data_IF_918814365070
#
_entry.id   IF_918814365070
#
_cell.length_a   1.000
_cell.length_b   1.000
_cell.length_c   1.000
_cell.angle_alpha   90.00
_cell.angle_beta   90.00
_cell.angle_gamma   90.00
#
_symmetry.space_group_name_H-M   'P 1'
#
loop_
_entity.id
_entity.type
_entity.pdbx_description
1 polymer ?
#
# COMPACT_ATOMS: atom_id res chain seq x y z
N UNK A 1 -47.38 30.96 9.49
CA UNK A 1 -45.87 30.58 8.50
C UNK A 1 -45.28 30.68 9.57
N UNK A 2 -44.81 29.25 9.94
CA UNK A 2 -43.90 29.16 10.55
C UNK A 2 -42.41 28.78 9.52
N UNK A 3 -41.51 29.40 10.59
CA UNK A 3 -39.70 30.01 10.19
C UNK A 3 -39.18 28.23 9.88
N UNK A 4 -38.90 28.15 8.74
CA UNK A 4 -38.06 27.05 8.60
C UNK A 4 -36.38 27.13 8.10
N UNK A 5 -36.03 27.56 9.63
CA UNK A 5 -34.77 27.36 9.85
C UNK A 5 -33.79 26.50 9.93
N UNK A 6 -33.81 25.38 8.91
CA UNK A 6 -32.54 24.46 8.79
C UNK A 6 -31.25 25.19 8.76
N UNK A 7 -30.63 25.62 9.22
CA UNK A 7 -29.29 25.67 8.87
C UNK A 7 -28.75 24.56 8.35
N UNK A 8 -28.29 25.10 7.66
CA UNK A 8 -26.79 24.02 6.96
C UNK A 8 -25.75 23.81 7.66
N UNK A 9 -25.05 23.18 8.45
CA UNK A 9 -23.90 22.28 9.09
C UNK A 9 -23.25 22.49 8.25
N UNK A 10 -22.37 23.51 7.23
CA UNK A 10 -21.26 23.74 6.53
C UNK A 10 -20.10 23.16 8.04
N UNK A 11 -19.37 21.87 7.90
CA UNK A 11 -18.49 21.67 8.52
C UNK A 11 -17.61 22.60 7.96
N UNK A 12 -17.35 23.87 9.11
CA UNK A 12 -16.36 24.51 8.92
C UNK A 12 -14.73 23.58 8.91
N UNK A 13 -13.32 23.89 8.14
CA UNK A 13 -12.58 22.87 7.80
C UNK A 13 -11.51 23.32 9.07
N UNK A 14 -11.69 22.98 10.06
CA UNK A 14 -11.27 22.16 11.46
C UNK A 14 -9.93 23.22 10.77
N UNK A 15 -9.54 24.26 11.91
CA UNK A 15 -7.97 24.55 11.36
C UNK A 15 -7.44 23.55 12.27
N UNK A 16 -6.70 22.39 11.53
CA UNK A 16 -5.65 22.02 11.24
C UNK A 16 -4.32 22.15 12.63
N UNK A 17 -4.54 22.01 13.56
CA UNK A 17 -3.47 22.52 14.73
C UNK A 17 -2.37 21.25 14.46
N UNK A 18 -1.19 21.83 13.69
CA UNK A 18 -0.15 20.93 14.03
C UNK A 18 0.29 19.90 15.01
N UNK A 19 0.01 17.98 14.53
CA UNK A 19 0.59 16.99 15.99
C UNK A 19 1.28 17.24 16.31
N UNK A 20 1.90 17.25 17.77
CA UNK A 20 2.96 17.18 18.62
C UNK A 20 3.68 15.95 18.32
N UNK A 21 2.78 15.15 18.35
CA UNK A 21 3.68 13.81 18.20
C UNK A 21 3.14 12.67 17.05
N UNK A 22 3.89 11.82 16.73
CA UNK A 22 3.94 10.91 15.52
C UNK A 22 2.33 10.15 15.63
N UNK A 23 2.13 9.86 16.66
CA UNK A 23 0.56 8.92 17.29
C UNK A 23 -0.39 10.05 17.45
N UNK A 24 -0.14 11.33 17.50
CA UNK A 24 -1.28 12.68 17.25
C UNK A 24 -1.52 12.56 15.59
N UNK A 25 -0.16 12.50 14.90
CA UNK A 25 -0.47 12.93 13.23
C UNK A 25 -0.94 11.84 12.69
N UNK A 26 -0.62 9.94 13.08
CA UNK A 26 -1.18 9.19 12.73
C UNK A 26 -2.82 8.78 13.03
N UNK A 27 -3.20 9.45 13.99
CA UNK A 27 -4.62 9.42 14.15
C UNK A 27 -5.27 10.67 13.68
N UNK A 28 -4.71 11.37 13.19
CA UNK A 28 -5.40 12.80 13.21
C UNK A 28 -5.28 12.39 10.87
N UNK A 29 -4.46 11.75 10.38
CA UNK A 29 -4.50 11.38 9.40
C UNK A 29 -5.35 10.03 9.35
N UNK A 30 -5.66 9.47 10.22
CA UNK A 30 -6.84 8.09 9.75
C UNK A 30 -8.10 8.68 10.29
N UNK A 31 -8.47 9.75 11.01
CA UNK A 31 -9.65 10.36 11.18
C UNK A 31 -10.69 11.20 9.61
N UNK A 32 -9.72 11.47 8.86
CA UNK A 32 -9.88 11.69 7.48
C UNK A 32 -10.53 10.24 6.59
N UNK A 33 -10.07 8.80 7.06
CA UNK A 33 -10.93 8.14 6.42
C UNK A 33 -10.13 7.95 4.99
N UNK A 34 -9.27 8.28 4.68
CA UNK A 34 -8.48 8.68 3.36
C UNK A 34 -8.04 7.25 2.82
N UNK A 35 -8.57 7.45 1.41
CA UNK A 35 -8.72 5.90 0.46
C UNK A 35 -8.14 6.38 -0.47
N UNK A 36 -7.58 5.19 -0.86
CA UNK A 36 -6.25 5.29 -2.09
C UNK A 36 -7.34 4.61 -3.09
N UNK A 37 -7.76 5.07 -4.17
CA UNK A 37 -8.98 4.99 -5.46
C UNK A 37 -8.60 4.34 -6.03
N UNK A 38 -9.62 2.83 -6.65
CA UNK A 38 -9.09 1.76 -7.36
C UNK A 38 -9.15 2.28 -8.83
N UNK A 39 -8.14 2.48 -9.06
CA UNK A 39 -7.98 3.47 -10.29
C UNK A 39 -7.33 2.09 -11.79
N UNK A 40 -6.87 1.46 -11.46
CA UNK A 40 -5.95 0.35 -12.15
C UNK A 40 -6.89 -1.02 -11.90
N UNK A 41 -6.70 -2.32 -13.33
CA UNK A 41 -7.74 -3.18 -13.98
C UNK A 41 -6.53 -4.62 -13.91
N UNK A 42 -6.85 -5.35 -13.06
CA UNK A 42 -6.58 -6.78 -12.70
C UNK A 42 -6.64 -7.69 -14.13
N UNK A 43 -5.68 -7.89 -14.71
CA UNK A 43 -6.51 -8.31 -15.82
C UNK A 43 -6.28 -10.08 -15.92
N UNK A 44 -5.45 -10.45 -14.61
CA UNK A 44 -5.33 -11.92 -13.86
C UNK A 44 -6.87 -12.13 -13.31
N UNK A 45 -7.21 -11.04 -12.30
CA UNK A 45 -8.12 -11.28 -11.37
C UNK A 45 -9.45 -10.59 -11.70
N UNK A 46 -9.79 -10.06 -12.91
CA UNK A 46 -10.24 -9.34 -13.54
C UNK A 46 -11.27 -8.08 -12.13
N UNK A 47 -11.01 -8.02 -11.27
CA UNK A 47 -11.06 -6.58 -9.86
C UNK A 47 -9.98 -5.65 -10.41
N UNK A 48 -10.91 -4.36 -9.62
CA UNK A 48 -9.53 -3.11 -10.08
C UNK A 48 -8.81 -3.29 -8.70
N UNK A 49 -8.16 -2.49 -9.02
CA UNK A 49 -7.02 -2.42 -7.22
C UNK A 49 -6.33 -0.72 -7.94
N UNK A 50 -5.85 -0.15 -6.48
CA UNK A 50 -5.20 0.97 -6.29
C UNK A 50 -3.86 0.70 -6.98
N UNK A 51 -3.60 2.19 -8.11
CA UNK A 51 -2.20 2.11 -8.64
C UNK A 51 -1.05 2.32 -7.23
N UNK A 52 -0.36 2.61 -7.67
CA UNK A 52 1.34 2.98 -6.62
C UNK A 52 0.81 4.37 -6.54
N UNK A 53 0.70 5.30 -7.13
CA UNK A 53 0.75 6.67 -7.62
C UNK A 53 -0.88 6.99 -6.65
N UNK A 54 -2.36 6.01 -6.72
CA UNK A 54 -2.85 6.50 -5.74
C UNK A 54 -2.91 6.36 -4.31
N UNK A 55 -1.90 4.96 -3.95
CA UNK A 55 -1.84 4.73 -2.91
C UNK A 55 -0.34 5.96 -2.07
N UNK A 56 0.26 6.34 -3.26
CA UNK A 56 0.98 7.41 -2.71
C UNK A 56 0.16 8.72 -2.67
N UNK A 57 -0.47 9.32 -3.24
CA UNK A 57 -1.36 10.34 -3.29
C UNK A 57 -2.14 10.11 -1.75
N UNK A 58 -3.06 9.27 -1.27
CA UNK A 58 -3.75 8.71 -0.53
C UNK A 58 -2.45 8.92 1.17
N UNK A 59 -1.50 8.14 0.57
CA UNK A 59 -0.38 8.36 1.81
C UNK A 59 0.18 9.66 2.15
N UNK A 60 0.21 10.59 1.37
CA UNK A 60 0.59 12.14 1.10
C UNK A 60 -0.28 12.93 1.72
N UNK A 61 -1.55 12.74 1.94
CA UNK A 61 -2.21 13.60 2.94
C UNK A 61 -2.09 13.39 4.12
N UNK A 62 -1.22 12.68 4.43
CA UNK A 62 -0.37 12.69 6.09
C UNK A 62 0.53 13.68 6.28
N UNK A 63 0.66 14.34 4.66
CA UNK A 63 1.83 15.79 4.95
C UNK A 63 0.86 16.86 5.94
N UNK A 64 -0.45 16.98 5.62
CA UNK A 64 -1.25 18.06 6.44
C UNK A 64 -1.08 18.20 7.87
N UNK A 65 -0.45 16.54 8.45
CA UNK A 65 -0.60 16.58 10.01
C UNK A 65 1.51 16.14 9.99
N UNK A 66 2.20 16.79 9.19
CA UNK A 66 3.84 17.05 9.32
C UNK A 66 4.04 15.46 9.05
N UNK A 67 3.66 14.18 8.86
CA UNK A 67 4.08 13.11 8.59
C UNK A 67 4.34 13.02 6.82
N UNK A 68 6.21 12.73 6.83
CA UNK A 68 6.23 12.47 5.14
C UNK A 68 6.81 10.97 5.38
N UNK A 69 6.99 10.51 4.00
CA UNK A 69 7.86 9.24 4.11
C UNK A 69 8.84 9.22 2.68
N UNK A 70 9.63 8.05 2.87
CA UNK A 70 10.75 7.97 1.72
C UNK A 70 10.57 6.17 1.46
N UNK A 71 10.95 5.63 0.81
CA UNK A 71 11.11 4.25 0.05
C UNK A 71 12.36 4.26 -0.65
N UNK A 72 13.58 3.96 0.13
CA UNK A 72 14.26 3.52 -0.12
C UNK A 72 14.30 2.00 -0.63
N UNK A 73 15.29 1.73 -1.92
CA UNK A 73 15.49 0.54 -1.84
C UNK A 73 16.91 -0.12 -0.84
N UNK A 74 16.98 -1.62 -0.46
CA UNK A 74 17.95 -1.61 0.29
C UNK A 74 18.25 -3.16 0.18
N UNK A 75 19.44 -3.91 0.75
CA UNK A 75 19.74 -5.22 0.77
C UNK A 75 20.09 -5.78 1.76
N UNK A 76 19.03 -6.33 2.36
CA UNK A 76 19.22 -7.24 3.36
C UNK A 76 19.78 -8.95 3.80
N UNK A 77 20.37 -9.06 5.07
CA UNK A 77 20.83 -10.62 4.88
C UNK A 77 19.50 -11.71 5.73
N UNK A 78 19.66 -12.58 5.11
CA UNK A 78 18.69 -13.82 6.18
C UNK A 78 19.36 -14.65 6.04
N UNK A 79 20.47 -15.31 6.79
CA UNK A 79 20.88 -16.44 6.80
C UNK A 79 22.04 -15.95 5.80
N UNK A 80 21.89 -17.29 4.69
CA UNK A 80 23.39 -17.21 3.31
C UNK A 80 22.53 -16.23 2.09
N UNK A 81 21.55 -15.98 2.41
CA UNK A 81 20.40 -15.43 1.57
C UNK A 81 20.85 -13.75 1.18
N UNK A 82 20.81 -13.13 0.37
CA UNK A 82 20.63 -11.81 0.14
C UNK A 82 19.03 -11.25 -0.84
N UNK A 83 18.26 -10.42 0.63
CA UNK A 83 17.04 -9.98 0.10
C UNK A 83 16.63 -8.62 -0.26
N UNK A 84 16.24 -8.36 -1.71
CA UNK A 84 15.81 -6.51 -1.61
C UNK A 84 14.84 -6.76 -1.27
N UNK A 85 14.46 -5.82 -0.52
CA UNK A 85 13.70 -4.94 0.24
C UNK A 85 13.24 -3.87 -0.09
N UNK A 86 12.46 -3.28 0.14
CA UNK A 86 11.62 -1.38 0.14
C UNK A 86 11.55 -1.08 1.62
N UNK A 87 12.27 -0.07 1.87
CA UNK A 87 12.64 0.22 3.07
C UNK A 87 11.34 1.24 3.52
N UNK A 88 10.20 1.31 4.13
CA UNK A 88 9.19 2.59 3.96
C UNK A 88 9.95 3.27 5.54
N UNK A 89 10.10 4.77 5.55
CA UNK A 89 10.53 5.29 6.66
C UNK A 89 9.47 6.55 6.54
N UNK A 90 8.62 6.49 7.34
CA UNK A 90 7.58 7.71 8.11
C UNK A 90 8.61 8.34 9.24
N UNK A 91 8.41 9.86 9.11
CA UNK A 91 8.94 11.15 10.19
C UNK A 91 8.03 11.86 10.14
N UNK A 92 7.83 12.03 11.37
CA UNK A 92 6.72 13.28 12.03
C UNK A 92 7.69 14.58 11.93
N UNK A 93 7.98 15.29 11.16
CA UNK A 93 8.84 16.35 11.42
C UNK A 93 8.74 17.82 12.45
N UNK A 94 7.75 17.70 13.30
CA UNK A 94 7.44 18.05 14.37
C UNK A 94 7.89 17.62 15.33
N UNK A 95 8.09 16.24 15.76
CA UNK A 95 8.89 15.56 16.83
C UNK A 95 10.13 15.25 16.53
N UNK A 96 10.16 15.06 15.27
CA UNK A 96 11.46 13.96 14.93
C UNK A 96 11.59 12.74 15.14
N UNK A 97 10.80 11.88 15.46
CA UNK A 97 10.36 10.50 16.06
C UNK A 97 9.93 9.80 14.21
N UNK A 98 10.36 9.04 13.97
CA UNK A 98 10.86 8.06 12.87
C UNK A 98 10.18 6.87 13.45
N UNK A 99 9.42 5.84 12.50
CA UNK A 99 9.44 4.70 11.96
C UNK A 99 9.31 4.03 10.94
N UNK A 100 10.20 2.82 11.12
CA UNK A 100 10.50 1.83 9.83
C UNK A 100 10.35 0.97 9.44
N UNK A 101 9.83 0.13 7.96
CA UNK A 101 9.00 -1.04 8.21
C UNK A 101 10.21 -1.56 6.92
N UNK A 102 10.03 -2.96 6.81
CA UNK A 102 10.38 -3.87 5.36
C UNK A 102 9.84 -4.49 4.40
N UNK A 103 9.89 -4.23 3.62
CA UNK A 103 8.99 -4.89 2.63
C UNK A 103 9.77 -5.86 1.46
N UNK A 104 9.82 -7.31 1.76
CA UNK A 104 11.06 -7.84 0.25
C UNK A 104 9.98 -7.60 -0.87
N UNK A 105 11.11 -7.42 -1.76
CA UNK A 105 10.83 -7.20 -3.34
C UNK A 105 10.76 -8.76 -4.19
N UNK A 106 9.32 -8.75 -4.30
CA UNK A 106 9.15 -10.42 -5.08
C UNK A 106 8.98 -10.20 -6.17
N UNK A 107 9.99 -10.60 -6.82
CA UNK A 107 9.90 -10.84 -8.57
C UNK A 107 10.35 -11.93 -9.01
N UNK A 108 9.78 -12.27 -10.25
CA UNK A 108 10.00 -13.88 -11.17
C UNK A 108 11.13 -13.85 -11.49
N UNK A 109 11.42 -12.63 -12.11
CA UNK A 109 12.73 -12.76 -12.53
C UNK A 109 13.70 -11.74 -12.22
N UNK A 110 14.99 -11.34 -11.15
CA UNK A 110 15.68 -10.60 -10.67
C UNK A 110 16.63 -9.79 -11.87
N UNK A 111 16.71 -10.98 -12.76
CA UNK A 111 17.62 -10.24 -14.06
C UNK A 111 17.25 -9.79 -15.44
N UNK A 112 15.61 -9.43 -15.49
CA UNK A 112 14.86 -8.86 -15.76
C UNK A 112 14.65 -7.52 -15.73
N UNK A 113 15.65 -6.27 -16.00
CA UNK A 113 14.86 -5.23 -15.55
C UNK A 113 13.44 -4.90 -15.32
N UNK A 114 12.71 -5.04 -16.35
CA UNK A 114 11.02 -4.83 -16.32
C UNK A 114 10.63 -5.65 -15.23
N UNK A 115 10.70 -6.66 -14.39
CA UNK A 115 10.00 -7.57 -13.84
C UNK A 115 10.39 -7.45 -12.68
N UNK A 116 11.88 -7.30 -12.52
CA UNK A 116 12.12 -6.50 -11.10
C UNK A 116 11.71 -5.13 -10.77
N UNK A 117 11.48 -4.34 -11.82
CA UNK A 117 10.88 -2.89 -11.46
C UNK A 117 9.07 -3.41 -11.24
N UNK A 118 8.99 -4.31 -11.75
CA UNK A 118 7.56 -4.60 -11.34
C UNK A 118 7.50 -4.87 -10.27
N UNK A 119 7.99 -6.00 -9.68
CA UNK A 119 8.23 -6.67 -7.89
C UNK A 119 8.46 -5.03 -7.21
N UNK A 120 9.56 -4.32 -7.63
CA UNK A 120 9.55 -3.03 -6.37
C UNK A 120 8.34 -2.18 -6.40
N UNK A 121 7.65 -2.33 -7.53
CA UNK A 121 6.03 -1.19 -7.83
C UNK A 121 5.50 -1.83 -6.49
N UNK A 122 5.01 -3.24 -6.77
CA UNK A 122 4.07 -4.29 -5.81
C UNK A 122 4.62 -4.13 -4.27
N UNK A 123 5.59 -4.04 -3.91
CA UNK A 123 6.83 -4.00 -2.63
C UNK A 123 5.84 -2.72 -2.10
N UNK A 124 6.70 -1.61 -2.81
CA UNK A 124 6.57 -0.13 -2.54
C UNK A 124 4.81 -0.04 -2.12
N UNK A 125 3.67 0.00 -2.91
CA UNK A 125 2.79 -0.30 -2.93
C UNK A 125 2.15 -0.65 -1.29
N UNK A 126 2.29 -2.09 -0.98
CA UNK A 126 2.01 -3.15 -0.06
C UNK A 126 2.42 -2.10 1.08
N UNK A 127 3.75 -1.96 1.11
CA UNK A 127 4.65 -1.28 2.99
C UNK A 127 3.74 -0.05 3.01
N UNK A 128 3.50 0.75 2.01
CA UNK A 128 2.77 1.88 1.87
C UNK A 128 1.17 2.00 2.87
N UNK A 129 0.64 1.14 1.93
CA UNK A 129 -0.67 0.06 2.50
C UNK A 129 -0.62 0.19 4.39
N UNK A 130 -0.17 -0.97 4.43
CA UNK A 130 0.53 -1.57 5.29
C UNK A 130 0.95 -0.69 6.71
N UNK A 131 1.69 0.56 6.18
CA UNK A 131 2.45 1.89 7.26
C UNK A 131 1.03 2.62 7.40
N UNK A 132 0.47 3.24 6.42
CA UNK A 132 -1.01 4.23 6.69
C UNK A 132 -2.57 3.53 6.83
N UNK A 133 -2.27 2.09 6.96
CA UNK A 133 -3.65 1.73 7.12
C UNK A 133 -4.77 1.65 6.19
N UNK A 134 -3.77 1.86 4.90
CA UNK A 134 -4.99 1.94 4.00
C UNK A 134 -5.30 0.01 2.94
N UNK A 135 -6.22 0.13 2.64
CA UNK A 135 -6.91 -0.89 2.80
C UNK A 135 -6.22 -1.52 1.60
N UNK A 136 -6.55 -2.86 1.07
CA UNK A 136 -5.65 -3.85 0.44
C UNK A 136 -6.55 -4.57 -0.56
N UNK A 137 -6.47 -4.55 -1.80
CA UNK A 137 -7.36 -5.46 -2.75
C UNK A 137 -7.31 -6.89 -2.66
N UNK A 138 -7.22 -7.76 -1.55
CA UNK A 138 -6.33 -9.38 -1.27
C UNK A 138 -7.70 -9.94 0.00
N UNK A 139 -8.30 -8.91 0.47
CA UNK A 139 -8.89 -9.49 1.86
C UNK A 139 -10.57 -9.71 1.41
N UNK A 140 -10.77 -9.58 0.04
CA UNK A 140 -11.79 -10.83 -0.14
C UNK A 140 -11.47 -12.01 -0.66
N UNK A 141 -10.80 -12.86 0.25
CA UNK A 141 -10.23 -14.26 1.16
C UNK A 141 -10.93 -15.44 -0.06
N UNK A 142 -11.20 -15.23 -0.72
CA UNK A 142 -11.82 -16.53 -1.99
C UNK A 142 -11.26 -16.85 -2.66
N UNK A 143 -10.41 -16.37 -3.30
CA UNK A 143 -9.17 -16.44 -4.64
C UNK A 143 -7.80 -16.77 -4.15
N UNK A 144 -7.34 -16.74 -3.29
CA UNK A 144 -5.91 -17.04 -2.97
C UNK A 144 -6.20 -18.82 -2.61
N UNK A 145 -6.91 -18.65 -2.32
CA UNK A 145 -7.13 -20.41 -1.73
C UNK A 145 -7.41 -21.72 -2.88
N UNK A 146 -7.31 -21.11 -4.31
CA UNK A 146 -7.65 -21.94 -5.45
C UNK A 146 -6.23 -22.80 -5.45
N UNK A 147 -5.83 -23.63 -5.24
CA UNK A 147 -5.07 -24.41 -5.90
C UNK A 147 -5.00 -24.92 -6.93
N UNK A 148 -4.30 -24.78 -7.86
CA UNK A 148 -4.62 -25.42 -9.64
C UNK A 148 -4.62 -26.39 -9.35
N UNK A 149 -5.71 -26.94 -10.28
CA UNK A 149 -5.78 -28.46 -10.36
C UNK A 149 -4.04 -28.73 -11.02
N UNK A 150 -3.81 -29.82 -10.52
CA UNK A 150 -2.77 -30.64 -11.64
C UNK A 150 -3.28 -31.10 -12.76
N UNK A 151 -3.05 -30.52 -13.97
CA UNK A 151 -3.29 -31.20 -15.62
C UNK A 151 -2.96 -33.08 -15.10
N UNK A 152 -3.70 -33.65 -15.14
CA UNK A 152 -2.73 -35.28 -15.73
C UNK A 152 -1.82 -35.14 -16.70
N UNK A 153 -0.68 -35.63 -16.88
CA UNK A 153 0.06 -35.80 -17.60
C UNK A 153 -0.23 -36.69 -18.32
N UNK A 154 -0.71 -36.68 -19.76
CA UNK A 154 -1.37 -37.49 -20.74
C UNK A 154 0.01 -38.12 -21.30
N UNK A 155 0.90 -39.17 -20.59
CA UNK A 155 1.37 -40.51 -21.03
C UNK A 155 1.03 -41.32 -22.83
N UNK A 156 1.62 -40.56 -23.61
CA UNK A 156 1.67 -41.65 -24.94
C UNK A 156 2.12 -42.41 -24.56
N UNK A 157 2.14 -43.72 -24.93
CA UNK A 157 2.91 -44.95 -24.96
C UNK A 157 3.80 -45.00 -26.42
N UNK A 158 5.11 -44.66 -26.68
CA UNK A 158 5.72 -44.56 -27.66
C UNK A 158 5.58 -46.48 -28.21
N UNK A 159 5.17 -46.88 -29.99
CA UNK A 159 5.23 -47.88 -30.72
C UNK A 159 6.21 -47.19 -31.63
N UNK A 160 6.91 -48.37 -31.56
CA UNK A 160 8.05 -49.02 -32.26
C UNK A 160 9.13 -48.62 -31.91
#
# INVERSE_FOLDING_TARGET
>A
MAQDNVAKLEKQPAKTTMPKTFDEAMLAYQQESVVAVKDSKNPHFRSNYASLEAVIDAAGEANKYGLYFMQPLDLITIGETVVQVVKTIIVHTPSGEKRESLCPVRSKDNNDPQKMGSGITYAKRYALQSAFGLPSEDDDGNTAAQAKPQQPTTNKPSEF
#
